data_IF_595777708419
#
_entry.id   IF_595777708419
#
_cell.length_a   1.000
_cell.length_b   1.000
_cell.length_c   1.000
_cell.angle_alpha   90.00
_cell.angle_beta   90.00
_cell.angle_gamma   90.00
#
_symmetry.space_group_name_H-M   'P 1'
#
loop_
_entity.id
_entity.type
_entity.pdbx_description
1 polymer ?
#
# COMPACT_ATOMS: atom_id res chain seq x y z
N UNK A 1 0.05 -15.77 -18.88
CA UNK A 1 -0.26 -14.60 -18.65
C UNK A 1 -1.25 -13.71 -17.81
N UNK A 2 -1.60 -13.14 -16.71
CA UNK A 2 -2.22 -12.77 -15.95
C UNK A 2 -2.15 -11.35 -16.75
N UNK A 3 -3.03 -10.23 -16.53
CA UNK A 3 -3.52 -8.92 -16.97
C UNK A 3 -2.30 -8.15 -16.09
N UNK A 4 -2.76 -8.73 -14.55
CA UNK A 4 -1.53 -7.87 -13.78
C UNK A 4 0.12 -7.88 -14.09
N UNK A 5 0.57 -9.32 -14.95
CA UNK A 5 1.82 -9.69 -15.46
C UNK A 5 2.20 -8.60 -16.57
N UNK A 6 1.10 -8.24 -17.21
CA UNK A 6 0.90 -7.90 -18.38
C UNK A 6 1.32 -6.44 -18.33
N UNK A 7 -0.08 -5.77 -16.73
CA UNK A 7 0.96 -4.42 -16.23
C UNK A 7 2.15 -3.74 -15.74
N UNK A 8 2.71 -4.90 -15.26
CA UNK A 8 4.46 -5.05 -14.79
C UNK A 8 5.12 -4.74 -15.98
N UNK A 9 4.65 -5.69 -17.37
CA UNK A 9 5.44 -5.67 -19.04
C UNK A 9 5.31 -3.94 -19.41
N UNK A 10 3.77 -3.87 -19.68
CA UNK A 10 3.94 -2.39 -19.76
C UNK A 10 4.32 -1.23 -18.83
N UNK A 11 4.47 -1.25 -17.77
CA UNK A 11 5.28 -0.43 -17.12
C UNK A 11 6.95 -0.60 -16.97
N UNK A 12 6.84 -1.27 -17.55
CA UNK A 12 8.90 -1.84 -17.94
C UNK A 12 8.80 -1.22 -19.02
N UNK A 13 8.15 -1.42 -19.93
CA UNK A 13 8.66 -0.42 -21.35
C UNK A 13 8.36 1.14 -21.16
N UNK A 14 7.44 0.99 -20.19
CA UNK A 14 7.19 2.65 -20.26
C UNK A 14 8.52 3.13 -19.73
N UNK A 15 8.90 2.53 -18.68
CA UNK A 15 10.62 2.89 -18.14
C UNK A 15 11.56 3.06 -19.13
N UNK A 16 11.33 2.04 -20.14
CA UNK A 16 12.28 1.93 -20.92
C UNK A 16 12.61 3.11 -22.42
N UNK A 17 11.48 3.10 -22.21
CA UNK A 17 11.40 4.31 -23.02
C UNK A 17 11.00 6.08 -22.62
N UNK A 18 11.16 5.84 -21.54
CA UNK A 18 11.48 7.39 -21.40
C UNK A 18 10.41 7.70 -19.86
N UNK A 19 9.48 7.37 -19.59
CA UNK A 19 8.69 7.48 -18.28
C UNK A 19 9.77 7.55 -17.30
N UNK A 20 9.18 8.94 -16.39
CA UNK A 20 9.87 9.25 -15.05
C UNK A 20 10.47 10.52 -15.42
N UNK A 21 11.18 10.98 -16.50
CA UNK A 21 11.24 12.16 -17.04
C UNK A 21 11.07 13.42 -16.23
N UNK A 22 9.97 13.65 -15.50
CA UNK A 22 9.27 14.54 -14.97
C UNK A 22 8.44 14.39 -13.20
N UNK A 23 8.55 15.22 -12.90
CA UNK A 23 7.90 15.71 -11.65
C UNK A 23 6.64 14.70 -11.26
N UNK A 24 5.63 14.92 -12.00
CA UNK A 24 3.95 13.80 -11.92
C UNK A 24 4.47 12.63 -12.28
N UNK A 25 5.41 12.53 -13.48
CA UNK A 25 5.67 10.92 -14.09
C UNK A 25 6.58 10.26 -13.15
N UNK A 26 7.44 11.02 -12.45
CA UNK A 26 8.08 10.04 -11.16
C UNK A 26 7.12 10.01 -9.73
N UNK A 27 5.96 10.60 -9.46
CA UNK A 27 4.87 10.63 -8.59
C UNK A 27 3.96 9.14 -8.81
N UNK A 28 3.63 9.40 -10.75
CA UNK A 28 2.84 8.45 -10.90
C UNK A 28 3.69 6.61 -11.20
N UNK A 29 4.96 6.25 -10.99
CA UNK A 29 5.72 5.64 -10.84
C UNK A 29 5.71 5.12 -10.19
N UNK A 30 5.96 5.89 -8.53
CA UNK A 30 5.97 5.14 -6.88
C UNK A 30 4.15 4.85 -6.97
N UNK A 31 3.16 5.70 -7.55
CA UNK A 31 1.90 5.28 -7.15
C UNK A 31 1.49 3.85 -7.56
N UNK A 32 1.91 3.54 -9.44
CA UNK A 32 1.90 2.16 -9.94
C UNK A 32 2.34 1.49 -9.56
N UNK A 33 3.94 1.99 -9.21
CA UNK A 33 4.90 0.98 -8.77
C UNK A 33 4.45 -0.05 -7.56
N UNK A 34 3.47 0.65 -6.41
CA UNK A 34 3.46 0.14 -5.36
C UNK A 34 2.21 -0.77 -5.48
N UNK A 35 0.98 -0.36 -6.36
CA UNK A 35 0.16 -1.03 -6.64
C UNK A 35 0.56 -2.55 -7.69
N UNK A 36 1.61 -2.33 -8.63
CA UNK A 36 2.10 -3.57 -9.44
C UNK A 36 3.13 -4.45 -8.08
N UNK A 37 3.36 -3.79 -6.96
CA UNK A 37 4.25 -4.99 -5.60
C UNK A 37 5.94 -4.77 -6.08
N UNK A 38 6.07 -3.25 -6.99
CA UNK A 38 7.96 -3.43 -7.73
C UNK A 38 8.70 -2.03 -6.27
N UNK A 39 8.82 -2.52 -5.46
CA UNK A 39 9.62 -2.12 -4.15
C UNK A 39 11.00 -1.39 -4.53
N UNK A 40 11.82 -2.01 -5.65
CA UNK A 40 12.93 -1.37 -6.32
C UNK A 40 12.28 -0.10 -7.25
N UNK A 41 10.57 -0.02 -8.18
CA UNK A 41 10.68 0.54 -8.44
C UNK A 41 9.96 2.09 -7.97
N UNK A 42 9.22 1.69 -6.45
CA UNK A 42 9.01 2.52 -5.38
C UNK A 42 9.97 3.35 -5.21
N UNK A 43 11.24 2.61 -4.65
CA UNK A 43 12.50 3.56 -3.93
C UNK A 43 13.04 4.31 -4.43
N UNK A 44 13.40 3.51 -6.30
CA UNK A 44 14.13 4.64 -7.04
C UNK A 44 13.20 5.60 -7.25
N UNK A 45 12.09 5.41 -7.83
CA UNK A 45 11.21 6.34 -8.48
C UNK A 45 11.40 7.81 -7.27
N UNK A 46 10.98 7.53 -6.20
CA UNK A 46 11.11 8.41 -4.89
C UNK A 46 12.66 9.09 -4.94
N UNK A 47 13.52 8.35 -4.47
CA UNK A 47 14.61 9.14 -4.45
C UNK A 47 14.97 10.29 -5.72
N UNK A 48 14.50 9.52 -6.88
CA UNK A 48 14.59 10.29 -8.24
C UNK A 48 13.27 11.71 -8.03
N UNK A 49 12.56 11.39 -7.62
CA UNK A 49 11.92 12.73 -7.52
C UNK A 49 12.27 13.73 -6.57
N UNK A 50 12.66 13.46 -5.00
CA UNK A 50 14.00 14.02 -4.39
C UNK A 50 14.86 14.69 -4.75
N UNK A 51 15.51 14.07 -5.30
CA UNK A 51 16.92 14.33 -6.15
C UNK A 51 16.93 15.25 -7.18
N UNK A 52 16.04 14.99 -8.43
CA UNK A 52 16.45 15.51 -9.46
C UNK A 52 14.82 16.38 -9.95
N UNK A 53 13.84 16.38 -9.47
CA UNK A 53 12.95 17.16 -9.67
C UNK A 53 12.23 17.78 -8.49
N UNK A 54 12.94 18.15 -7.32
CA UNK A 54 12.56 19.27 -6.43
C UNK A 54 13.54 20.34 -6.28
N UNK A 55 12.64 21.33 -6.09
CA UNK A 55 13.74 22.58 -5.72
C UNK A 55 14.35 22.47 -4.25
N UNK A 56 15.89 22.51 -4.27
CA UNK A 56 16.58 22.40 -3.09
C UNK A 56 16.70 23.19 -2.31
N UNK A 57 15.23 24.41 -2.31
CA UNK A 57 15.06 25.40 -1.14
C UNK A 57 14.18 25.36 -0.40
N UNK A 58 12.85 25.44 -1.50
CA UNK A 58 11.65 25.05 -1.50
C UNK A 58 10.89 23.96 -1.27
N UNK A 59 11.46 22.65 -1.66
CA UNK A 59 11.14 21.53 -1.89
C UNK A 59 10.00 21.14 -2.87
N UNK A 60 9.92 22.48 -3.76
CA UNK A 60 8.46 22.17 -4.53
C UNK A 60 8.74 21.67 -5.75
N UNK A 61 8.44 20.66 -6.32
CA UNK A 61 8.61 20.06 -7.40
C UNK A 61 8.93 20.91 -8.59
N UNK A 62 10.05 20.07 -9.53
CA UNK A 62 10.31 20.76 -10.46
C UNK A 62 10.58 19.94 -12.13
N UNK A 63 10.67 20.56 -13.04
CA UNK A 63 10.98 19.97 -14.32
C UNK A 63 10.08 20.07 -15.40
N UNK A 64 10.35 19.80 -16.81
CA UNK A 64 9.32 19.99 -17.53
C UNK A 64 8.21 19.60 -17.90
N UNK A 65 6.86 20.47 -18.23
CA UNK A 65 7.31 21.24 -19.14
C UNK A 65 7.04 22.39 -18.32
N UNK A 66 7.82 22.75 -17.23
CA UNK A 66 7.52 24.32 -16.44
C UNK A 66 8.64 24.31 -15.88
N UNK A 67 8.65 25.86 -14.61
CA UNK A 67 9.81 25.69 -13.51
C UNK A 67 8.83 24.95 -12.74
N UNK A 68 7.78 25.07 -12.06
CA UNK A 68 6.85 24.27 -11.19
C UNK A 68 5.62 23.60 -11.46
N UNK A 69 5.76 22.33 -11.28
CA UNK A 69 4.16 22.02 -11.12
C UNK A 69 3.97 21.46 -9.35
N UNK A 70 2.55 21.45 -9.20
CA UNK A 70 2.40 20.53 -7.67
C UNK A 70 2.23 19.60 -7.93
N UNK A 71 2.08 18.57 -8.96
CA UNK A 71 1.53 17.12 -9.26
C UNK A 71 2.76 16.33 -8.41
N UNK A 72 3.61 16.63 -8.68
CA UNK A 72 5.22 15.75 -7.95
C UNK A 72 4.60 16.01 -6.47
N UNK A 73 4.59 16.82 -5.63
CA UNK A 73 4.54 17.36 -4.07
C UNK A 73 3.34 16.74 -4.03
N UNK A 74 2.18 16.26 -4.44
CA UNK A 74 0.95 15.92 -4.18
C UNK A 74 0.91 14.08 -4.17
N UNK A 75 1.24 14.00 -5.66
CA UNK A 75 1.34 12.26 -5.98
C UNK A 75 2.73 11.71 -5.24
N UNK A 76 3.75 12.27 -5.03
CA UNK A 76 4.96 11.58 -4.31
C UNK A 76 4.53 11.00 -2.71
N UNK A 77 4.08 11.84 -2.29
CA UNK A 77 3.28 11.28 -0.46
C UNK A 77 2.18 10.34 -0.89
N UNK A 78 1.34 10.28 -2.14
CA UNK A 78 0.35 9.66 -2.05
C UNK A 78 0.75 8.29 -2.25
N UNK A 79 1.88 8.15 -3.32
CA UNK A 79 2.51 6.80 -4.02
C UNK A 79 3.45 6.07 -2.52
N UNK A 80 3.94 7.30 -1.98
CA UNK A 80 4.65 6.24 -0.70
C UNK A 80 3.38 5.81 0.23
N UNK A 81 2.45 6.51 0.85
CA UNK A 81 1.24 5.91 1.35
C UNK A 81 0.88 4.79 0.67
N UNK A 82 0.79 4.63 -0.85
CA UNK A 82 0.38 3.89 -1.31
C UNK A 82 1.25 2.06 -1.40
N UNK A 83 2.27 2.71 -0.95
CA UNK A 83 3.82 1.44 -0.79
C UNK A 83 3.37 1.18 0.66
N UNK A 84 2.93 1.79 1.49
CA UNK A 84 2.93 1.33 2.55
C UNK A 84 1.53 0.57 3.20
N UNK A 85 0.43 0.96 2.87
CA UNK A 85 -1.17 0.53 3.01
C UNK A 85 -2.01 0.38 1.80
N UNK A 86 -2.17 -0.47 1.04
CA UNK A 86 -3.52 -0.81 0.26
C UNK A 86 -4.40 -0.96 1.13
N UNK A 87 -5.75 -0.25 0.42
CA UNK A 87 -7.46 -0.62 0.32
C UNK A 87 -8.28 0.01 -0.41
N UNK A 88 -7.83 -0.63 -1.65
CA UNK A 88 -9.26 -0.12 -3.00
C UNK A 88 -9.29 -1.28 -3.41
N UNK A 89 -8.76 -2.83 -2.71
CA UNK A 89 -9.51 -4.09 -3.55
C UNK A 89 -10.76 -4.48 -1.94
N UNK A 90 -11.78 -5.03 -3.01
CA UNK A 90 -12.61 -5.23 -2.08
C UNK A 90 -12.79 -7.11 -2.41
N UNK A 91 -13.40 -7.61 -1.80
CA UNK A 91 -13.33 -9.06 -1.69
C UNK A 91 -15.48 -9.36 -1.48
N UNK A 92 -15.07 -10.56 -2.09
CA UNK A 92 -16.97 -11.24 -1.80
C UNK A 92 -16.20 -12.77 -1.13
N UNK A 93 -16.81 -13.15 0.16
CA UNK A 93 -16.06 -13.76 1.06
C UNK A 93 -17.82 -14.43 1.42
N UNK A 94 -18.00 -16.21 1.25
CA UNK A 94 -19.23 -16.63 1.37
C UNK A 94 -19.19 -17.21 2.92
N UNK A 95 -17.88 -17.23 3.56
CA UNK A 95 -18.28 -17.99 4.69
C UNK A 95 -16.82 -16.95 5.88
N UNK A 96 -17.27 -17.46 6.67
CA UNK A 96 -16.37 -16.04 7.74
C UNK A 96 -15.02 -16.46 8.08
N UNK A 97 -14.47 -17.49 7.48
CA UNK A 97 -13.13 -17.51 6.63
C UNK A 97 -12.66 -17.05 5.39
N UNK A 98 -11.09 -17.14 5.02
CA UNK A 98 -10.76 -16.79 3.73
C UNK A 98 -10.91 -18.05 2.93
N UNK A 99 -11.65 -19.03 2.80
CA UNK A 99 -11.22 -20.43 2.15
C UNK A 99 -11.40 -20.09 0.82
N UNK A 100 -13.39 -19.47 0.96
CA UNK A 100 -14.00 -19.15 -0.29
C UNK A 100 -13.65 -17.66 -0.76
N UNK A 101 -12.33 -16.88 -0.13
CA UNK A 101 -12.46 -15.07 -0.76
C UNK A 101 -11.96 -15.29 -2.01
N UNK A 102 -12.71 -14.54 -2.64
CA UNK A 102 -12.50 -13.88 -4.14
C UNK A 102 -12.54 -12.82 -3.85
N UNK A 103 -11.54 -11.77 -5.19
CA UNK A 103 -11.89 -11.02 -5.74
C UNK A 103 -12.82 -9.86 -6.14
N UNK A 104 -13.54 -8.86 -6.05
CA UNK A 104 -14.72 -8.29 -6.13
C UNK A 104 -13.66 -7.19 -7.11
N UNK A 105 -15.11 -6.37 -7.81
CA UNK A 105 -14.67 -5.30 -8.52
C UNK A 105 -13.87 -4.31 -7.62
N UNK A 106 -13.19 -3.99 -8.16
CA UNK A 106 -12.26 -2.46 -7.68
C UNK A 106 -12.79 -1.05 -7.74
N UNK A 107 -13.17 -0.61 -6.59
CA UNK A 107 -14.20 0.67 -6.14
C UNK A 107 -15.42 0.39 -6.35
N UNK A 108 -16.46 -1.13 -6.54
CA UNK A 108 -17.38 -1.12 -6.18
C UNK A 108 -17.88 -1.23 -4.50
N UNK A 109 -18.39 0.05 -3.71
CA UNK A 109 -18.45 -0.15 -2.48
C UNK A 109 -19.76 -1.54 -1.87
N UNK A 110 -20.42 -1.85 -2.77
CA UNK A 110 -21.31 -3.09 -2.70
C UNK A 110 -20.70 -4.41 -1.61
N UNK A 111 -19.14 -4.61 -1.66
CA UNK A 111 -18.17 -5.60 -1.33
C UNK A 111 -17.17 -5.19 -0.28
N UNK A 112 -16.92 -6.02 0.50
CA UNK A 112 -16.12 -5.95 1.76
C UNK A 112 -14.85 -5.48 1.47
N UNK A 113 -14.31 -4.39 1.91
CA UNK A 113 -13.04 -3.79 1.94
C UNK A 113 -11.94 -4.70 2.50
N UNK A 114 -10.89 -4.57 1.61
CA UNK A 114 -9.86 -5.35 1.86
C UNK A 114 -7.98 -4.08 2.07
N UNK A 115 -7.96 -4.31 3.63
CA UNK A 115 -6.97 -3.47 4.09
C UNK A 115 -5.82 -4.60 3.88
N UNK A 116 -4.37 -3.62 2.84
CA UNK A 116 -3.29 -4.56 2.85
C UNK A 116 -2.25 -4.05 3.36
N UNK A 117 -1.50 -4.42 4.98
CA UNK A 117 -0.51 -4.00 5.28
C UNK A 117 1.42 -3.79 4.85
N UNK A 118 1.82 -2.99 4.49
CA UNK A 118 3.03 -3.03 4.19
C UNK A 118 2.99 -3.86 2.34
N UNK A 119 2.16 -3.50 1.38
CA UNK A 119 1.99 -4.92 -0.03
C UNK A 119 3.57 -4.00 -0.57
N UNK A 120 4.08 -3.04 -0.45
CA UNK A 120 5.27 -2.75 -1.30
C UNK A 120 6.48 -2.06 -0.06
N UNK A 121 6.98 -2.01 0.26
CA UNK A 121 7.70 -2.07 1.31
C UNK A 121 8.92 -2.04 0.87
N UNK A 122 10.05 -0.72 -0.07
CA UNK A 122 11.43 -0.89 -0.22
C UNK A 122 12.46 -1.61 1.19
N UNK A 123 13.26 -2.46 0.59
CA UNK A 123 14.02 -2.98 2.02
C UNK A 123 14.73 -1.11 2.08
N UNK A 124 15.31 -0.90 1.42
CA UNK A 124 16.00 0.49 1.54
C UNK A 124 15.43 1.63 2.60
N UNK A 125 14.01 1.55 2.70
CA UNK A 125 13.42 1.98 4.00
C UNK A 125 13.12 1.42 5.27
N UNK A 126 13.84 0.33 5.48
CA UNK A 126 13.86 -0.55 6.26
C UNK A 126 15.48 -0.71 7.17
N UNK A 127 15.99 -0.29 6.29
CA UNK A 127 17.72 -0.30 6.25
C UNK A 127 18.35 0.16 7.59
N UNK A 128 17.97 1.49 8.23
CA UNK A 128 18.06 2.30 9.27
C UNK A 128 17.60 1.84 10.21
N UNK A 129 17.21 0.98 10.55
CA UNK A 129 16.54 0.09 12.11
C UNK A 129 15.60 0.08 12.06
N UNK A 130 14.26 -0.18 10.61
CA UNK A 130 13.15 -0.18 10.40
C UNK A 130 12.31 1.04 10.42
N UNK A 131 10.95 1.49 10.56
CA UNK A 131 10.35 2.63 10.54
C UNK A 131 9.25 2.12 10.85
N UNK A 132 8.08 3.73 10.30
CA UNK A 132 6.82 3.42 11.21
C UNK A 132 5.61 4.73 10.14
N UNK A 133 4.94 4.54 10.06
CA UNK A 133 4.08 4.95 9.55
C UNK A 133 2.71 6.00 10.48
N UNK A 134 1.82 6.79 11.10
CA UNK A 134 0.95 6.52 11.95
C UNK A 134 -0.52 7.68 11.06
N UNK A 135 -1.70 7.33 10.92
CA UNK A 135 -2.64 8.39 10.71
C UNK A 135 -3.22 8.08 9.35
N UNK A 136 -2.59 6.65 8.44
CA UNK A 136 -2.93 6.60 7.41
C UNK A 136 -4.41 6.42 7.01
N UNK A 137 -5.39 6.40 6.30
CA UNK A 137 -6.83 6.08 5.93
C UNK A 137 -6.77 5.08 4.92
N UNK A 138 -7.69 3.83 5.67
CA UNK A 138 -8.32 3.06 4.49
C UNK A 138 -10.04 2.87 4.24
N UNK A 139 -9.93 2.49 3.20
CA UNK A 139 -11.28 2.77 2.81
C UNK A 139 -12.19 1.55 3.66
N UNK A 140 -13.54 2.15 3.67
CA UNK A 140 -14.24 1.12 4.97
C UNK A 140 -14.22 2.05 5.96
N UNK A 141 -13.32 2.61 6.43
CA UNK A 141 -13.34 3.74 7.10
C UNK A 141 -12.75 3.36 8.90
N UNK A 142 -11.02 3.53 8.12
CA UNK A 142 -10.23 2.81 9.46
C UNK A 142 -9.06 3.84 9.46
N UNK A 143 -8.31 4.16 10.08
CA UNK A 143 -6.87 4.38 10.37
C UNK A 143 -6.20 3.33 10.89
N UNK A 144 -5.01 3.50 10.14
CA UNK A 144 -4.27 2.65 10.23
C UNK A 144 -2.53 3.18 10.84
N UNK A 145 -1.93 2.67 12.05
CA UNK A 145 -1.15 2.76 11.96
C UNK A 145 -0.16 1.19 12.18
N UNK A 146 1.16 1.92 11.38
CA UNK A 146 2.20 0.40 11.01
C UNK A 146 3.58 0.80 11.49
N UNK A 147 4.04 -0.33 11.88
CA UNK A 147 5.59 -0.05 12.06
C UNK A 147 6.04 -1.59 11.87
N UNK A 148 7.63 -1.54 11.16
CA UNK A 148 8.54 -2.72 10.50
C UNK A 148 9.42 -2.27 11.43
N UNK A 149 10.38 -3.46 11.34
CA UNK A 149 11.45 -4.14 11.78
C UNK A 149 12.65 -3.44 10.91
N UNK A 150 13.90 -3.40 10.92
CA UNK A 150 15.16 -3.29 10.36
C UNK A 150 15.06 -3.91 8.97
N UNK A 151 14.94 -5.38 9.23
CA UNK A 151 14.80 -6.22 8.05
C UNK A 151 13.76 -6.11 7.30
N UNK A 152 12.15 -4.82 7.14
CA UNK A 152 11.42 -4.95 6.53
C UNK A 152 10.11 -5.13 6.68
N UNK A 153 10.11 -6.46 8.11
CA UNK A 153 8.99 -6.99 8.54
C UNK A 153 8.02 -6.59 9.24
N UNK A 154 6.91 -6.81 9.33
CA UNK A 154 5.94 -5.97 10.25
C UNK A 154 6.18 -6.48 11.72
N UNK A 155 6.55 -5.23 12.22
CA UNK A 155 6.47 -5.01 13.95
C UNK A 155 5.22 -5.39 14.52
N UNK A 156 3.98 -4.51 14.19
CA UNK A 156 3.09 -3.70 14.57
C UNK A 156 2.07 -2.72 13.95
N UNK A 157 0.75 -3.40 14.32
CA UNK A 157 -0.07 -1.79 13.43
C UNK A 157 -1.01 -2.05 14.14
N UNK A 158 -1.78 -1.36 14.23
CA UNK A 158 -2.90 -0.57 14.97
C UNK A 158 -3.91 -0.38 13.45
N UNK A 159 -5.14 -1.04 13.82
CA UNK A 159 -6.54 -0.19 13.10
C UNK A 159 -7.33 -0.10 14.18
N UNK A 160 -7.66 1.25 14.04
CA UNK A 160 -8.73 1.86 14.69
C UNK A 160 -9.61 2.14 13.76
N UNK A 161 -10.79 1.38 13.79
CA UNK A 161 -12.34 1.61 13.34
C UNK A 161 -13.20 2.81 13.20
N UNK A 162 -13.61 3.70 12.29
CA UNK A 162 -13.86 5.19 12.23
C UNK A 162 -15.51 4.80 12.31
N UNK A 163 -15.57 4.15 11.53
CA UNK A 163 -17.05 3.87 11.26
C UNK A 163 -17.78 2.51 11.44
N UNK A 164 -16.74 1.56 12.37
CA UNK A 164 -17.51 -0.03 12.46
C UNK A 164 -18.01 -0.69 11.51
N UNK A 165 -17.54 -0.12 10.34
CA UNK A 165 -17.77 -1.22 9.10
C UNK A 165 -16.82 -2.55 8.91
N UNK A 166 -17.28 -3.77 8.29
CA UNK A 166 -16.79 -4.71 8.51
C UNK A 166 -15.28 -4.70 7.47
N UNK A 167 -14.26 -5.08 7.73
CA UNK A 167 -12.59 -4.77 6.71
C UNK A 167 -11.63 -6.17 6.91
N UNK A 168 -11.50 -6.79 5.84
CA UNK A 168 -10.71 -7.53 5.97
C UNK A 168 -9.27 -7.25 5.56
N UNK A 169 -8.31 -7.77 6.90
CA UNK A 169 -7.14 -7.51 6.77
C UNK A 169 -5.65 -8.63 6.57
N UNK A 170 -5.00 -7.90 5.78
CA UNK A 170 -3.89 -9.08 5.51
C UNK A 170 -2.69 -8.22 5.42
N UNK A 171 -1.66 -8.91 4.81
CA UNK A 171 -0.05 -9.16 4.83
C UNK A 171 0.42 -8.74 3.49
N UNK A 172 1.08 -7.98 2.94
CA UNK A 172 2.14 -8.11 1.88
C UNK A 172 1.26 -8.35 0.55
N UNK A 173 1.82 -9.14 -0.05
CA UNK A 173 1.19 -9.14 -1.61
C UNK A 173 0.21 -10.39 -2.25
N UNK A 174 0.02 -11.03 -1.02
CA UNK A 174 -0.63 -12.57 -1.50
C UNK A 174 -1.90 -12.55 -2.30
N UNK A 175 -2.10 -13.31 -3.27
CA UNK A 175 -3.25 -13.29 -4.04
C UNK A 175 -4.69 -13.53 -3.13
N UNK A 176 -5.27 -12.57 -3.33
CA UNK A 176 -6.65 -12.94 -2.94
C UNK A 176 -7.19 -14.60 -2.51
N UNK A 177 -7.59 -14.59 -1.21
CA UNK A 177 -7.80 -16.14 -0.94
C UNK A 177 -6.85 -17.42 -0.85
N UNK A 178 -5.52 -16.78 -1.18
CA UNK A 178 -4.22 -17.68 -1.48
C UNK A 178 -4.30 -17.93 0.51
N UNK A 179 -3.96 -19.32 1.07
CA UNK A 179 -3.66 -20.05 2.17
C UNK A 179 -2.28 -19.91 2.41
N UNK A 180 -1.61 -19.80 1.50
CA UNK A 180 0.00 -19.53 1.18
C UNK A 180 0.75 -18.02 1.68
N UNK A 181 0.82 -17.79 2.50
CA UNK A 181 1.14 -16.10 2.88
C UNK A 181 1.46 -15.91 4.46
N UNK A 182 2.07 -15.09 4.88
CA UNK A 182 2.78 -14.80 6.31
C UNK A 182 1.27 -14.77 7.05
N UNK A 183 1.23 -15.36 8.24
CA UNK A 183 0.18 -15.21 9.03
C UNK A 183 0.27 -14.09 9.89
N UNK A 184 -1.09 -13.02 10.14
CA UNK A 184 -1.00 -12.34 11.07
C UNK A 184 -1.96 -12.76 12.29
N UNK A 185 -1.77 -12.55 13.11
CA UNK A 185 -2.71 -11.98 14.41
C UNK A 185 -3.13 -10.78 14.56
N UNK A 186 -4.80 -10.80 15.13
CA UNK A 186 -5.45 -9.87 15.40
C UNK A 186 -6.25 -10.06 16.74
N UNK A 187 -5.98 -9.35 17.93
CA UNK A 187 -5.96 -9.65 19.21
C UNK A 187 -7.23 -9.88 19.49
N UNK A 188 -7.92 -10.58 20.43
CA UNK A 188 -9.41 -10.91 20.68
C UNK A 188 -10.30 -11.44 19.04
N UNK A 189 -9.56 -11.27 18.08
CA UNK A 189 -9.94 -11.82 16.39
C UNK A 189 -9.38 -13.02 16.09
N UNK A 190 -8.53 -13.25 15.83
CA UNK A 190 -8.37 -14.45 15.74
C UNK A 190 -6.80 -14.48 14.55
N UNK A 191 -6.09 -15.46 14.12
CA UNK A 191 -5.13 -15.39 13.11
C UNK A 191 -5.40 -16.10 11.61
N UNK A 192 -4.44 -15.72 10.88
CA UNK A 192 -4.95 -16.30 9.24
C UNK A 192 -3.49 -15.14 8.44
N UNK A 193 -3.80 -15.75 7.13
CA UNK A 193 -3.34 -14.78 6.02
C UNK A 193 -4.44 -13.78 5.80
N UNK A 194 -5.98 -13.77 5.52
CA UNK A 194 -6.92 -12.82 5.20
C UNK A 194 -7.44 -13.00 6.91
N UNK A 195 -7.54 -11.95 7.51
CA UNK A 195 -8.35 -11.81 8.19
C UNK A 195 -9.48 -10.92 8.72
N UNK A 196 -11.06 -11.47 9.01
CA UNK A 196 -12.29 -10.82 8.70
C UNK A 196 -12.44 -10.02 10.18
N UNK A 197 -12.52 -8.84 10.14
CA UNK A 197 -12.30 -7.94 11.45
C UNK A 197 -14.02 -7.50 11.14
N UNK A 198 -15.20 -7.56 12.34
CA UNK A 198 -15.84 -6.98 12.18
C UNK A 198 -16.07 -5.57 13.33
N UNK A 199 -15.11 -4.85 13.06
CA UNK A 199 -15.06 -3.75 14.61
C UNK A 199 -16.11 -2.74 14.77
N UNK A 200 -15.90 -2.22 16.50
CA UNK A 200 -16.75 -1.23 17.21
C UNK A 200 -16.49 0.35 16.32
N UNK A 201 -16.96 0.87 16.22
CA UNK A 201 -16.52 2.61 15.99
C UNK A 201 -15.82 2.95 17.11
N UNK A 202 -14.39 3.50 16.84
CA UNK A 202 -13.66 4.11 17.95
C UNK A 202 -13.15 2.99 18.26
N UNK A 203 -12.94 1.88 18.10
CA UNK A 203 -11.99 1.03 18.44
C UNK A 203 -10.59 0.62 18.15
N UNK A 204 -9.78 0.59 18.73
CA UNK A 204 -8.16 0.10 18.14
C UNK A 204 -7.95 -1.39 18.06
N UNK A 205 -7.57 -2.17 17.43
CA UNK A 205 -7.11 -3.70 17.02
C UNK A 205 -5.77 -4.02 16.62
N UNK A 206 -5.06 -4.32 17.63
CA UNK A 206 -3.70 -5.01 17.61
C UNK A 206 -3.79 -5.97 16.26
N UNK A 207 -2.56 -5.76 15.36
CA UNK A 207 -2.27 -6.76 14.50
C UNK A 207 -0.74 -6.82 15.00
N UNK A 208 -0.27 -8.27 14.69
CA UNK A 208 1.27 -8.77 15.04
C UNK A 208 1.27 -9.85 14.16
N UNK A 209 2.45 -9.89 13.53
CA UNK A 209 3.29 -11.30 13.36
C UNK A 209 2.55 -12.37 14.40
N UNK A 210 2.80 -13.61 13.41
CA UNK A 210 2.04 -14.75 14.32
C UNK A 210 3.48 -15.66 13.90
#
# INVERSE_FOLDING_TARGET
MTLFNAAISSLNRRIAYGSGSTGWSRAWLIAVGARLYQPAEVHMSTVNLLYNYTYVNSMLDTGPPAAFQIDGNLGGPAGIAEALLHSHETVTASSLDASNMTASSTGDSTHDPLVRLLPTLPQQWASNGGGFVKGLLARGGAQVDVSWTSDGKLDKANITSTTGNLLWVTLGTQPIGSTNGTQISIDGVGSGVFIRLVPRKGVSYTVTLK
#
